data_IF_075004521784
#
_entry.id   IF_075004521784
#
_cell.length_a   1.000
_cell.length_b   1.000
_cell.length_c   1.000
_cell.angle_alpha   90.00
_cell.angle_beta   90.00
_cell.angle_gamma   90.00
#
_symmetry.space_group_name_H-M   'P 1'
#
loop_
_entity.id
_entity.type
_entity.pdbx_description
1 polymer ?
#
# COMPACT_ATOMS: atom_id res chain seq x y z
N UNK A 1 -60.29 7.61 62.54
CA UNK A 1 -58.72 8.62 63.15
C UNK A 1 -58.01 9.00 61.66
N UNK A 2 -58.77 9.79 61.26
CA UNK A 2 -57.62 10.81 60.97
C UNK A 2 -56.06 10.63 59.96
N UNK A 3 -56.12 11.13 58.52
CA UNK A 3 -55.81 12.33 57.91
C UNK A 3 -54.89 13.02 57.98
N UNK A 4 -54.22 13.74 57.28
CA UNK A 4 -53.44 14.66 57.77
C UNK A 4 -52.01 14.82 57.07
N UNK A 5 -51.43 15.18 56.50
CA UNK A 5 -50.65 16.44 56.31
C UNK A 5 -49.45 16.91 56.87
N UNK A 6 -48.15 17.23 56.29
CA UNK A 6 -48.05 18.04 55.56
C UNK A 6 -46.46 18.69 55.39
N UNK A 7 -46.17 19.24 54.56
CA UNK A 7 -44.75 20.63 54.51
C UNK A 7 -43.75 19.46 53.61
N UNK A 8 -43.78 20.47 52.04
CA UNK A 8 -43.13 21.89 51.99
C UNK A 8 -41.38 22.04 51.68
N UNK A 9 -41.05 22.32 50.79
CA UNK A 9 -40.04 23.08 50.30
C UNK A 9 -39.38 23.01 48.91
N UNK A 10 -39.67 23.99 48.31
CA UNK A 10 -39.23 24.35 46.94
C UNK A 10 -37.88 24.43 47.09
N UNK A 11 -37.19 24.64 45.50
CA UNK A 11 -35.86 25.40 45.11
C UNK A 11 -35.53 24.69 43.80
N UNK A 12 -35.98 25.46 43.02
CA UNK A 12 -35.78 25.82 41.75
C UNK A 12 -34.56 24.85 40.74
N UNK A 13 -34.84 24.60 39.74
CA UNK A 13 -33.94 24.85 38.17
C UNK A 13 -34.54 23.47 37.16
N UNK A 14 -34.90 24.19 36.01
CA UNK A 14 -35.30 23.30 35.00
C UNK A 14 -34.92 22.75 33.68
N UNK A 15 -35.27 21.66 33.03
CA UNK A 15 -34.37 20.64 32.45
C UNK A 15 -33.24 21.58 31.23
N UNK A 16 -32.04 20.72 30.98
CA UNK A 16 -31.42 20.76 29.76
C UNK A 16 -31.57 19.48 28.65
N UNK A 17 -32.57 20.04 27.80
CA UNK A 17 -32.77 19.72 26.46
C UNK A 17 -31.62 19.79 25.74
N UNK A 18 -30.46 18.99 25.95
CA UNK A 18 -29.08 19.25 24.73
C UNK A 18 -29.28 18.05 23.39
N UNK A 19 -30.26 19.15 22.32
CA UNK A 19 -30.58 19.02 21.19
C UNK A 19 -29.33 19.03 20.74
N UNK A 20 -28.23 18.15 20.36
CA UNK A 20 -27.05 18.70 19.37
C UNK A 20 -27.22 18.00 18.04
N UNK A 21 -27.37 19.12 17.24
CA UNK A 21 -27.44 19.69 15.94
C UNK A 21 -26.18 19.36 15.12
N UNK A 22 -26.19 18.42 14.85
CA UNK A 22 -24.96 17.99 13.74
C UNK A 22 -25.31 17.94 12.37
N UNK A 23 -25.37 18.98 11.73
CA UNK A 23 -25.75 19.28 10.24
C UNK A 23 -24.36 18.32 9.83
N UNK A 24 -24.83 17.56 9.00
CA UNK A 24 -24.24 16.64 8.04
C UNK A 24 -23.88 17.86 6.98
N UNK A 25 -22.02 18.29 6.71
CA UNK A 25 -22.19 18.60 5.47
C UNK A 25 -22.21 18.40 4.32
N UNK A 26 -23.35 18.95 3.31
CA UNK A 26 -23.12 17.37 1.75
C UNK A 26 -21.68 17.93 1.36
N UNK A 27 -21.34 16.92 1.08
CA UNK A 27 -19.69 16.65 0.19
C UNK A 27 -20.34 17.63 -1.61
N UNK A 28 -20.06 19.02 -1.36
CA UNK A 28 -20.24 19.64 -2.43
C UNK A 28 -18.85 19.74 -3.14
N UNK A 29 -18.97 19.47 -4.37
CA UNK A 29 -17.84 19.41 -5.34
C UNK A 29 -17.11 20.72 -5.03
N UNK A 30 -15.63 20.88 -4.58
CA UNK A 30 -14.22 21.63 -4.48
C UNK A 30 -13.89 22.04 -3.62
N UNK A 31 -12.61 21.76 -3.77
CA UNK A 31 -11.05 22.24 -3.16
C UNK A 31 -10.78 21.12 -2.36
N UNK A 32 -9.94 20.24 -2.27
CA UNK A 32 -8.97 19.56 -1.99
C UNK A 32 -7.94 20.40 -1.50
N UNK A 33 -8.18 21.07 -0.55
CA UNK A 33 -7.00 22.03 0.13
C UNK A 33 -5.67 20.81 0.11
N UNK A 34 -4.59 21.74 -0.52
CA UNK A 34 -3.42 21.28 -0.98
C UNK A 34 -2.34 20.84 0.40
N UNK A 35 -2.58 19.94 0.71
CA UNK A 35 -1.94 19.48 2.03
C UNK A 35 -0.25 19.42 1.58
N UNK A 36 0.13 20.36 2.30
CA UNK A 36 2.02 20.93 2.24
C UNK A 36 2.89 19.98 2.65
N UNK A 37 3.29 19.72 1.41
CA UNK A 37 3.99 18.28 1.20
C UNK A 37 5.68 18.52 2.09
N UNK A 38 5.62 19.65 3.03
CA UNK A 38 6.79 19.91 3.53
C UNK A 38 7.40 19.65 5.10
N UNK A 39 6.72 18.53 5.39
CA UNK A 39 6.47 17.71 6.85
C UNK A 39 6.86 16.53 7.08
N UNK A 40 6.27 15.73 5.54
CA UNK A 40 6.60 14.60 5.76
C UNK A 40 7.78 14.11 6.50
N UNK A 41 8.43 13.60 7.85
CA UNK A 41 9.47 13.19 8.07
C UNK A 41 10.08 11.71 7.71
N UNK A 42 10.39 11.63 6.72
CA UNK A 42 11.22 10.44 6.13
C UNK A 42 11.70 9.34 6.80
N UNK A 43 11.83 7.82 6.92
CA UNK A 43 12.40 7.65 7.81
C UNK A 43 13.55 7.25 7.47
N UNK A 44 15.05 7.48 8.34
CA UNK A 44 16.35 7.57 7.93
C UNK A 44 16.82 6.50 6.74
N UNK A 45 17.81 7.07 5.94
CA UNK A 45 18.53 5.82 5.24
C UNK A 45 18.72 4.44 5.91
N UNK A 46 19.44 4.77 7.20
CA UNK A 46 19.64 3.70 7.90
C UNK A 46 18.83 2.32 7.88
N UNK A 47 17.56 1.83 8.34
CA UNK A 47 16.39 1.41 8.25
C UNK A 47 16.48 0.34 6.79
N UNK A 48 16.42 1.24 6.01
CA UNK A 48 16.53 0.40 4.61
C UNK A 48 17.77 -0.04 4.06
N UNK A 49 18.85 0.84 4.22
CA UNK A 49 20.39 0.09 4.52
C UNK A 49 20.72 -0.79 5.33
N UNK A 50 20.23 -1.27 6.45
CA UNK A 50 20.10 -2.51 7.41
C UNK A 50 19.62 -3.78 6.74
N UNK A 51 18.21 -3.14 6.04
CA UNK A 51 17.66 -4.52 5.48
C UNK A 51 18.69 -5.05 4.19
N UNK A 52 19.33 -3.92 2.94
CA UNK A 52 20.35 -4.00 2.26
C UNK A 52 21.35 -4.83 2.25
N UNK A 53 21.95 -4.48 3.45
CA UNK A 53 23.34 -4.91 3.99
C UNK A 53 23.27 -6.07 4.69
N UNK A 54 22.68 -6.71 5.20
CA UNK A 54 22.15 -8.05 5.74
C UNK A 54 22.18 -9.30 4.41
N UNK A 55 21.31 -8.54 2.98
CA UNK A 55 21.21 -9.22 1.71
C UNK A 55 22.51 -9.61 1.14
N UNK A 56 23.42 -8.81 1.65
CA UNK A 56 24.89 -9.53 0.62
C UNK A 56 25.86 -9.92 2.29
N UNK A 57 25.18 -9.80 3.29
CA UNK A 57 25.67 -11.17 4.36
C UNK A 57 25.65 -12.39 4.19
N UNK A 58 24.23 -12.61 3.74
CA UNK A 58 23.60 -14.17 3.61
C UNK A 58 24.40 -14.83 2.36
N UNK A 59 24.42 -13.93 0.96
CA UNK A 59 25.37 -14.42 -0.18
C UNK A 59 26.57 -15.28 0.03
N UNK A 60 27.57 -14.74 1.47
CA UNK A 60 28.51 -15.52 1.41
C UNK A 60 29.20 -16.25 2.36
N UNK A 61 28.08 -16.65 3.37
CA UNK A 61 28.58 -17.62 4.41
C UNK A 61 27.86 -18.99 3.68
N UNK A 62 28.28 -19.91 3.61
CA UNK A 62 27.70 -21.56 3.18
C UNK A 62 27.52 -22.18 4.75
N UNK A 63 26.47 -22.71 4.82
CA UNK A 63 26.10 -23.78 6.05
C UNK A 63 25.98 -22.59 7.23
N UNK A 64 24.59 -23.27 7.56
CA UNK A 64 23.84 -23.28 8.67
C UNK A 64 22.48 -23.13 8.46
N UNK A 65 21.56 -24.27 8.40
CA UNK A 65 20.11 -24.17 9.05
C UNK A 65 19.41 -23.38 9.50
N UNK A 66 19.12 -22.52 8.28
CA UNK A 66 17.40 -21.54 7.79
C UNK A 66 16.26 -22.08 8.16
N UNK A 67 16.13 -21.09 9.31
CA UNK A 67 14.47 -21.58 10.00
C UNK A 67 13.54 -20.80 8.83
N UNK A 68 13.11 -22.14 8.02
CA UNK A 68 11.87 -21.78 7.04
C UNK A 68 11.43 -21.87 7.50
N UNK A 69 10.27 -20.61 8.27
CA UNK A 69 8.88 -20.37 8.18
C UNK A 69 7.89 -20.84 7.20
N UNK A 70 7.94 -22.02 6.57
CA UNK A 70 6.71 -22.74 5.98
C UNK A 70 5.06 -22.25 6.31
N UNK A 71 5.22 -20.94 6.22
CA UNK A 71 4.00 -20.48 6.58
C UNK A 71 3.37 -20.51 5.48
N UNK A 72 2.22 -20.99 5.19
CA UNK A 72 0.96 -21.45 4.07
C UNK A 72 0.36 -20.28 3.31
N UNK A 73 0.16 -19.33 1.90
CA UNK A 73 -0.31 -18.21 1.91
C UNK A 73 -2.00 -18.46 2.54
N UNK A 74 -2.72 -19.73 2.54
CA UNK A 74 -4.23 -19.90 3.14
C UNK A 74 -3.74 -18.62 4.35
N UNK A 75 -2.96 -19.22 5.29
CA UNK A 75 -3.40 -19.10 6.42
C UNK A 75 -2.69 -17.33 6.77
N UNK A 76 -2.17 -16.65 5.79
CA UNK A 76 -2.21 -15.33 5.95
C UNK A 76 -3.53 -14.58 5.23
N UNK A 77 -4.34 -15.44 4.51
CA UNK A 77 -5.40 -14.48 3.66
C UNK A 77 -6.40 -14.04 4.86
N UNK A 78 -7.04 -12.88 4.50
CA UNK A 78 -7.70 -11.74 5.38
C UNK A 78 -9.05 -11.87 4.97
N UNK A 79 -9.71 -12.15 5.19
CA UNK A 79 -11.34 -12.10 4.78
C UNK A 79 -12.09 -11.09 6.01
N UNK A 80 -13.30 -10.13 5.38
CA UNK A 80 -13.96 -9.68 6.07
C UNK A 80 -14.91 -10.98 6.59
N UNK A 81 -15.22 -10.78 8.12
CA UNK A 81 -16.29 -11.62 8.45
C UNK A 81 -17.37 -11.57 8.03
N UNK A 82 -18.33 -10.17 8.03
CA UNK A 82 -19.60 -9.88 7.15
C UNK A 82 -18.98 -8.91 6.22
N UNK A 83 -19.83 -9.23 5.29
CA UNK A 83 -19.48 -7.45 3.99
C UNK A 83 -20.97 -6.83 5.16
N UNK A 84 -22.15 -7.06 5.43
CA UNK A 84 -22.90 -6.09 5.69
C UNK A 84 -23.42 -5.06 4.53
N UNK A 85 -23.30 -5.17 3.19
CA UNK A 85 -23.65 -4.19 2.24
C UNK A 85 -22.51 -3.54 1.97
N UNK A 86 -21.33 -3.62 2.70
CA UNK A 86 -20.06 -2.77 2.13
C UNK A 86 -19.76 -3.03 0.95
N UNK A 87 -18.85 -2.23 0.25
CA UNK A 87 -18.24 -2.68 -1.29
C UNK A 87 -16.82 -3.51 -0.62
N UNK A 88 -16.82 -4.46 -1.23
CA UNK A 88 -16.04 -5.40 -0.87
C UNK A 88 -14.66 -5.01 -2.59
N UNK A 89 -13.09 -4.74 -1.66
CA UNK A 89 -12.11 -4.95 -2.79
C UNK A 89 -11.40 -5.69 -2.30
N UNK A 90 -10.68 -6.72 -3.15
CA UNK A 90 -9.91 -7.84 -3.31
C UNK A 90 -7.86 -7.25 -3.41
N UNK A 91 -7.14 -7.65 -2.62
CA UNK A 91 -5.84 -7.69 -2.43
C UNK A 91 -4.78 -7.87 -2.71
N UNK A 92 -3.98 -8.00 -3.40
CA UNK A 92 -3.02 -9.11 -4.15
C UNK A 92 -1.52 -8.09 -3.69
N UNK A 93 -0.87 -9.27 -2.84
CA UNK A 93 0.34 -8.48 -2.84
C UNK A 93 1.94 -9.40 -2.91
N UNK A 94 2.87 -8.99 -3.04
CA UNK A 94 4.30 -9.84 -3.07
C UNK A 94 5.50 -8.91 -2.81
N UNK A 95 5.59 -9.47 -1.63
CA UNK A 95 7.06 -8.63 -0.71
C UNK A 95 7.99 -9.68 -0.07
N UNK A 96 8.86 -9.03 -0.15
CA UNK A 96 10.12 -9.68 0.28
C UNK A 96 10.45 -9.95 1.64
N UNK A 97 9.77 -8.99 2.26
CA UNK A 97 10.26 -9.45 3.89
C UNK A 97 8.71 -9.59 5.12
N UNK A 98 8.42 -10.42 5.83
CA UNK A 98 7.41 -10.51 6.51
C UNK A 98 6.96 -9.50 7.36
N UNK A 99 7.62 -8.85 7.68
CA UNK A 99 7.34 -7.77 8.89
C UNK A 99 5.92 -6.67 7.93
N UNK A 100 5.92 -6.23 6.68
CA UNK A 100 4.85 -5.59 5.97
C UNK A 100 3.77 -6.50 5.85
N UNK A 101 4.10 -7.76 5.47
CA UNK A 101 3.06 -9.06 5.87
C UNK A 101 2.38 -8.48 7.20
N UNK A 102 2.76 -8.62 8.42
CA UNK A 102 2.10 -8.27 9.83
C UNK A 102 1.57 -7.29 9.32
N UNK A 103 2.18 -5.87 9.23
CA UNK A 103 1.48 -4.85 8.85
C UNK A 103 0.29 -4.80 8.21
N UNK A 104 0.39 -5.02 7.02
CA UNK A 104 -1.01 -5.24 6.14
C UNK A 104 -1.86 -6.16 6.80
N UNK A 105 -1.56 -7.10 7.65
CA UNK A 105 -2.67 -7.83 8.48
C UNK A 105 -3.26 -7.25 9.30
N UNK A 106 -3.00 -6.54 10.18
CA UNK A 106 -3.57 -5.27 10.96
C UNK A 106 -4.08 -4.57 10.12
N UNK A 107 -3.81 -3.60 9.24
CA UNK A 107 -4.58 -2.75 8.46
C UNK A 107 -5.55 -3.26 8.06
N UNK A 108 -5.73 -4.03 6.91
CA UNK A 108 -6.15 -4.72 6.93
C UNK A 108 -7.84 -5.37 7.65
N UNK A 109 -7.59 -5.67 9.03
CA UNK A 109 -8.58 -6.23 9.70
C UNK A 109 -9.11 -4.81 11.02
N UNK A 110 -8.58 -3.39 10.91
CA UNK A 110 -8.71 -2.83 10.92
C UNK A 110 -9.82 -1.73 10.04
N UNK A 111 -9.92 -2.22 8.71
CA UNK A 111 -10.56 -1.57 7.68
C UNK A 111 -11.77 -2.50 8.03
N UNK A 112 -11.77 -3.96 7.88
CA UNK A 112 -12.69 -4.91 8.38
C UNK A 112 -13.68 -4.27 9.54
N UNK A 113 -12.99 -3.70 10.13
CA UNK A 113 -13.74 -3.64 11.63
C UNK A 113 -14.23 -2.31 11.26
N UNK A 114 -13.64 -1.60 11.01
CA UNK A 114 -14.19 0.54 11.55
C UNK A 114 -14.39 0.99 10.46
N UNK A 115 -14.26 0.52 9.06
CA UNK A 115 -14.96 1.23 7.83
C UNK A 115 -16.60 0.68 7.35
N UNK A 116 -17.11 2.02 7.82
CA UNK A 116 -18.58 1.62 7.43
C UNK A 116 -19.19 1.33 6.17
N UNK A 117 -18.46 1.50 5.27
CA UNK A 117 -19.14 1.62 3.46
C UNK A 117 -17.99 0.59 2.70
N UNK A 118 -16.57 0.01 3.46
CA UNK A 118 -15.61 -0.67 2.51
C UNK A 118 -15.69 -1.66 3.39
N UNK A 119 -14.96 -2.74 2.88
CA UNK A 119 -14.48 -4.13 3.11
C UNK A 119 -13.08 -4.80 2.22
N UNK A 120 -12.14 -5.31 3.08
CA UNK A 120 -10.90 -5.16 1.97
C UNK A 120 -10.97 -7.24 2.25
N UNK A 121 -10.54 -7.86 1.16
CA UNK A 121 -10.34 -9.00 1.37
C UNK A 121 -7.97 -8.95 0.87
N UNK A 122 -7.46 -9.30 1.37
CA UNK A 122 -5.99 -9.62 1.22
C UNK A 122 -5.31 -10.79 1.45
N UNK A 123 -4.40 -10.92 0.28
CA UNK A 123 -3.94 -12.09 0.14
C UNK A 123 -2.30 -11.85 0.07
N UNK A 124 -1.90 -12.59 0.56
CA UNK A 124 -0.03 -11.64 1.03
C UNK A 124 1.29 -13.26 0.44
N UNK A 125 1.93 -13.01 -0.32
CA UNK A 125 3.11 -13.83 -0.78
C UNK A 125 4.37 -13.29 -0.19
N UNK A 126 4.74 -14.34 0.23
CA UNK A 126 7.16 -14.07 0.20
C UNK A 126 7.41 -14.18 -1.28
N UNK A 127 8.16 -13.27 -1.40
CA UNK A 127 8.54 -13.74 -3.25
C UNK A 127 8.90 -14.72 -3.39
N UNK A 128 9.64 -15.30 -2.36
CA UNK A 128 10.40 -16.91 -2.73
C UNK A 128 9.48 -17.63 -2.42
N UNK A 129 8.34 -17.84 -2.04
CA UNK A 129 7.64 -19.07 -2.06
C UNK A 129 6.36 -19.08 -3.73
N UNK A 130 7.23 -17.96 -4.49
CA UNK A 130 6.66 -18.28 -5.61
C UNK A 130 7.11 -18.93 -6.60
N UNK A 131 8.37 -19.53 -5.98
CA UNK A 131 9.28 -20.56 -6.27
C UNK A 131 8.39 -22.20 -6.68
N UNK A 132 7.79 -22.11 -5.85
CA UNK A 132 7.06 -23.54 -5.75
C UNK A 132 5.62 -22.89 -6.58
N UNK A 133 5.27 -24.43 -7.59
CA UNK A 133 4.82 -24.62 -8.04
C UNK A 133 3.09 -23.95 -8.04
N UNK A 134 2.70 -24.68 -7.02
CA UNK A 134 1.12 -25.17 -6.39
C UNK A 134 0.99 -23.26 -5.82
N UNK A 135 2.07 -22.47 -5.11
CA UNK A 135 2.08 -21.23 -4.73
C UNK A 135 1.61 -20.72 -5.80
N UNK A 136 2.25 -20.36 -7.17
CA UNK A 136 2.22 -19.78 -8.27
C UNK A 136 0.48 -20.13 -8.63
N UNK A 137 0.51 -21.14 -8.71
CA UNK A 137 -0.50 -21.31 -9.21
C UNK A 137 -2.00 -20.76 -8.01
N UNK A 138 -1.90 -20.64 -7.36
CA UNK A 138 -3.01 -19.81 -6.23
C UNK A 138 -2.27 -18.40 -6.50
N UNK A 139 -1.33 -18.03 -7.00
CA UNK A 139 -1.24 -16.68 -6.95
C UNK A 139 -1.47 -15.83 -8.36
N UNK A 140 -1.70 -16.89 -9.13
CA UNK A 140 -2.67 -16.60 -10.38
C UNK A 140 -4.33 -16.63 -10.14
N UNK A 141 -4.05 -17.22 -9.76
CA UNK A 141 -6.22 -17.58 -9.20
C UNK A 141 -6.23 -16.14 -8.42
N UNK A 142 -5.43 -15.37 -7.41
CA UNK A 142 -5.91 -14.60 -7.11
C UNK A 142 -5.76 -13.42 -7.25
N UNK A 143 -4.68 -13.21 -8.18
CA UNK A 143 -4.79 -12.34 -8.96
C UNK A 143 -5.84 -11.98 -10.21
N UNK A 144 -5.93 -12.81 -10.84
CA UNK A 144 -7.20 -13.28 -11.85
C UNK A 144 -8.64 -12.33 -10.94
N UNK A 145 -8.98 -12.39 -9.74
CA UNK A 145 -9.97 -11.75 -9.27
C UNK A 145 -9.92 -10.65 -8.21
N UNK A 146 -8.59 -9.82 -8.18
CA UNK A 146 -7.69 -8.91 -7.45
C UNK A 146 -8.53 -7.37 -7.83
N UNK A 147 -8.56 -6.43 -7.50
CA UNK A 147 -8.91 -5.14 -7.93
C UNK A 147 -7.66 -4.57 -7.39
N UNK A 148 -7.20 -4.91 -6.44
CA UNK A 148 -5.83 -4.28 -6.69
C UNK A 148 -4.34 -5.25 -6.31
N UNK A 149 -3.40 -4.40 -7.10
CA UNK A 149 -1.74 -5.77 -7.03
C UNK A 149 -0.84 -5.02 -5.99
N UNK A 150 -0.11 -4.74 -5.04
CA UNK A 150 1.00 -4.69 -5.00
C UNK A 150 2.33 -5.68 -5.21
N UNK A 151 3.16 -4.84 -5.48
CA UNK A 151 4.55 -5.12 -5.38
C UNK A 151 5.68 -4.53 -4.92
N UNK A 152 6.95 -5.04 -4.17
CA UNK A 152 7.91 -4.28 -3.51
C UNK A 152 8.76 -5.42 -3.05
N UNK A 153 9.91 -4.67 -3.60
CA UNK A 153 11.69 -5.25 -3.25
C UNK A 153 11.63 -6.41 -4.14
N UNK A 154 11.02 -6.62 -5.30
CA UNK A 154 11.00 -7.48 -6.19
C UNK A 154 12.75 -7.62 -7.28
N UNK A 155 13.44 -8.28 -6.76
CA UNK A 155 14.82 -8.40 -7.05
C UNK A 155 15.60 -9.33 -8.10
N UNK A 156 14.73 -10.77 -7.96
CA UNK A 156 15.04 -12.11 -8.50
C UNK A 156 14.46 -12.15 -9.81
N UNK A 157 15.62 -11.92 -11.02
CA UNK A 157 14.83 -12.05 -12.22
C UNK A 157 13.49 -13.09 -12.51
N UNK A 158 14.19 -14.19 -12.30
CA UNK A 158 13.15 -15.73 -12.18
C UNK A 158 11.86 -15.15 -11.60
N UNK A 159 11.82 -14.24 -10.43
CA UNK A 159 10.82 -14.29 -9.82
C UNK A 159 9.97 -13.13 -10.30
N UNK A 160 10.94 -12.44 -10.79
CA UNK A 160 10.33 -10.83 -11.47
C UNK A 160 9.42 -11.34 -12.38
N UNK A 161 9.75 -12.29 -13.56
CA UNK A 161 9.40 -12.91 -14.91
C UNK A 161 7.88 -13.58 -14.78
N UNK A 162 7.42 -14.19 -13.43
CA UNK A 162 6.91 -15.05 -12.89
C UNK A 162 5.44 -13.99 -12.16
N UNK A 163 5.60 -12.96 -12.01
CA UNK A 163 5.16 -12.00 -11.63
C UNK A 163 4.53 -11.16 -12.87
N UNK A 164 5.33 -10.75 -13.91
CA UNK A 164 4.95 -10.19 -15.06
C UNK A 164 4.19 -11.08 -15.85
N UNK A 165 4.33 -12.49 -15.72
CA UNK A 165 3.51 -13.40 -16.70
C UNK A 165 2.55 -13.36 -15.83
N UNK A 166 2.05 -13.83 -15.09
CA UNK A 166 0.66 -13.54 -14.36
C UNK A 166 0.26 -11.95 -13.89
N UNK A 167 0.27 -11.62 -14.01
CA UNK A 167 -0.44 -9.53 -13.61
C UNK A 167 -0.36 -9.24 -14.48
N UNK A 168 1.08 -8.88 -16.23
CA UNK A 168 0.91 -8.29 -17.08
C UNK A 168 -0.58 -8.63 -17.66
N UNK A 169 -1.30 -10.00 -18.68
CA UNK A 169 -2.42 -10.09 -18.90
C UNK A 169 -3.10 -9.16 -18.25
N UNK A 170 -3.05 -8.96 -16.84
CA UNK A 170 -4.33 -8.44 -15.96
C UNK A 170 -4.55 -7.24 -15.35
N UNK A 171 -3.14 -6.70 -15.93
CA UNK A 171 -3.22 -4.90 -15.64
C UNK A 171 -4.11 -3.99 -16.00
N UNK A 172 -4.62 -4.39 -16.87
CA UNK A 172 -5.85 -3.55 -17.69
C UNK A 172 -7.48 -3.98 -16.69
N UNK A 173 -7.19 -5.32 -16.35
CA UNK A 173 -8.87 -5.45 -15.67
C UNK A 173 -8.22 -4.77 -13.74
N UNK A 174 -7.11 -5.11 -13.25
CA UNK A 174 -7.12 -3.83 -12.01
C UNK A 174 -7.22 -2.92 -12.06
N UNK A 175 -7.80 -2.34 -10.74
CA UNK A 175 -8.47 -1.16 -10.63
C UNK A 175 -7.03 -0.31 -10.54
N UNK A 176 -6.21 -0.65 -9.57
CA UNK A 176 -4.43 -0.62 -9.53
C UNK A 176 -3.62 -1.21 -9.48
N UNK A 177 -2.36 -1.03 -10.12
CA UNK A 177 -0.86 -1.90 -9.88
C UNK A 177 -0.01 -0.80 -9.36
N UNK A 178 0.09 -1.15 -8.07
CA UNK A 178 1.31 -0.26 -7.18
C UNK A 178 2.72 -1.26 -7.12
N UNK A 179 3.67 -0.96 -7.65
CA UNK A 179 5.45 -1.37 -7.83
C UNK A 179 6.00 -0.69 -7.32
N UNK A 180 6.24 -0.77 -5.72
CA UNK A 180 7.59 -0.06 -5.18
C UNK A 180 9.00 -0.65 -5.61
N UNK A 181 9.85 -0.06 -5.38
CA UNK A 181 11.20 -0.58 -5.58
C UNK A 181 11.59 -2.04 -6.28
N UNK A 182 11.65 -2.19 -7.47
CA UNK A 182 11.63 -3.61 -7.46
C UNK A 182 12.20 -3.58 -9.43
N UNK A 183 12.67 -4.62 -10.07
CA UNK A 183 13.09 -4.87 -11.19
C UNK A 183 12.53 -3.91 -12.50
N UNK A 184 13.30 -3.50 -13.28
CA UNK A 184 12.44 -2.78 -14.10
C UNK A 184 11.14 -3.26 -15.20
N UNK A 185 11.30 -4.66 -15.40
CA UNK A 185 10.20 -5.25 -15.67
C UNK A 185 9.20 -5.05 -15.30
N UNK A 186 9.25 -5.14 -14.14
CA UNK A 186 8.31 -5.39 -12.67
C UNK A 186 7.46 -4.06 -12.78
N UNK A 187 8.44 -3.17 -12.61
CA UNK A 187 7.83 -1.53 -12.48
C UNK A 187 7.01 -1.27 -13.44
N UNK A 188 7.20 -1.79 -14.89
CA UNK A 188 6.47 -0.87 -15.93
C UNK A 188 5.29 -1.93 -15.96
N UNK A 189 4.72 -2.76 -14.94
CA UNK A 189 3.10 -2.44 -14.47
C UNK A 189 2.34 -2.05 -13.90
N UNK A 190 3.06 -0.88 -13.50
CA UNK A 190 2.79 0.43 -12.64
C UNK A 190 1.07 0.80 -13.26
N UNK A 191 -0.04 1.10 -12.54
CA UNK A 191 -1.01 1.45 -13.34
C UNK A 191 -1.27 2.17 -11.70
N UNK A 192 -2.17 3.78 -11.88
CA UNK A 192 -2.28 4.36 -11.00
C UNK A 192 -3.54 5.46 -12.19
N UNK A 193 -4.75 5.04 -12.11
CA UNK A 193 -6.05 5.62 -12.96
C UNK A 193 -5.41 5.83 -14.44
N UNK A 194 -5.15 7.00 -14.88
CA UNK A 194 -4.21 7.42 -16.13
C UNK A 194 -2.48 7.33 -15.87
N UNK A 195 -1.89 6.99 -15.03
CA UNK A 195 -0.56 7.36 -14.67
C UNK A 195 -0.06 6.55 -15.20
N UNK A 196 1.18 6.28 -15.54
CA UNK A 196 2.07 5.46 -15.95
C UNK A 196 3.11 5.72 -16.46
N UNK A 197 4.31 4.75 -15.80
CA UNK A 197 6.09 4.99 -15.62
C UNK A 197 6.34 5.55 -16.97
N UNK A 198 6.01 4.92 -17.96
CA UNK A 198 5.82 6.04 -19.46
C UNK A 198 5.98 6.94 -19.67
N UNK A 199 5.16 7.20 -18.75
CA UNK A 199 4.83 8.93 -18.82
C UNK A 199 5.77 9.87 -18.32
N UNK A 200 6.68 9.11 -17.26
CA UNK A 200 7.67 9.81 -16.61
C UNK A 200 8.66 9.78 -17.19
N UNK A 201 8.64 9.59 -18.88
CA UNK A 201 9.84 9.18 -19.40
C UNK A 201 9.89 10.09 -20.87
N UNK A 202 8.87 10.85 -20.39
CA UNK A 202 9.59 11.94 -21.78
C UNK A 202 10.49 13.21 -21.41
N UNK A 203 11.43 12.76 -20.73
CA UNK A 203 12.57 13.40 -20.47
C UNK A 203 13.40 12.52 -21.58
N UNK A 204 13.41 12.63 -22.52
CA UNK A 204 14.56 11.53 -23.41
C UNK A 204 16.18 12.25 -23.54
N UNK A 205 16.65 11.58 -22.31
CA UNK A 205 18.26 10.73 -22.01
C UNK A 205 18.43 10.49 -20.26
N UNK A 206 17.97 11.22 -18.94
CA UNK A 206 18.57 11.26 -18.51
C UNK A 206 17.49 9.43 -17.57
N UNK A 207 16.77 8.99 -17.60
CA UNK A 207 16.14 7.94 -16.97
C UNK A 207 16.27 6.39 -17.63
N UNK A 208 16.75 6.96 -19.30
CA UNK A 208 16.90 5.27 -20.28
C UNK A 208 18.23 4.89 -19.88
N UNK A 209 19.30 6.08 -19.84
CA UNK A 209 20.58 5.79 -19.43
C UNK A 209 20.91 4.99 -17.94
N UNK A 210 20.21 5.59 -16.74
CA UNK A 210 20.14 5.51 -15.07
C UNK A 210 19.44 3.98 -15.54
N UNK A 211 18.10 3.59 -16.04
CA UNK A 211 17.76 2.46 -15.98
C UNK A 211 18.56 1.38 -16.86
N UNK A 212 19.38 1.76 -17.93
CA UNK A 212 20.60 0.38 -18.49
C UNK A 212 21.78 0.55 -17.85
N UNK A 213 22.16 1.88 -16.58
CA UNK A 213 23.71 1.60 -15.74
C UNK A 213 23.37 0.66 -14.93
N UNK A 214 21.95 0.75 -14.55
CA UNK A 214 21.67 0.41 -13.43
C UNK A 214 21.17 -1.09 -13.18
N UNK A 215 20.96 -1.89 -14.62
CA UNK A 215 21.01 -3.33 -15.00
C UNK A 215 22.26 -3.84 -14.88
N UNK A 216 23.37 -3.00 -14.68
CA UNK A 216 24.67 -3.77 -14.34
C UNK A 216 25.15 -3.65 -12.68
N UNK A 217 24.42 -2.58 -11.84
CA UNK A 217 24.80 -2.47 -10.71
C UNK A 217 24.01 -3.11 -9.42
N UNK A 218 24.02 -3.94 -9.30
CA UNK A 218 23.50 -4.73 -7.44
C UNK A 218 22.21 -3.76 -7.08
N UNK A 219 21.47 -4.16 -6.32
CA UNK A 219 20.21 -3.49 -5.79
C UNK A 219 19.95 -2.42 -4.90
N UNK A 220 20.95 -1.98 -4.19
CA UNK A 220 21.47 -1.05 -3.58
C UNK A 220 21.18 0.13 -4.37
N UNK A 221 21.90 0.39 -5.67
CA UNK A 221 21.52 2.15 -5.84
C UNK A 221 20.06 2.00 -6.61
N UNK A 222 19.12 1.03 -6.59
CA UNK A 222 18.02 1.35 -6.65
C UNK A 222 16.51 2.26 -6.08
N UNK A 223 17.22 2.16 -4.67
CA UNK A 223 17.06 2.97 -3.47
C UNK A 223 16.89 4.30 -3.57
N UNK A 224 17.97 4.47 -3.70
CA UNK A 224 18.65 6.52 -3.96
C UNK A 224 17.85 6.93 -5.02
N UNK A 225 17.33 5.91 -5.69
CA UNK A 225 16.90 6.64 -7.38
C UNK A 225 15.41 6.82 -6.97
N UNK A 226 14.57 5.46 -6.50
CA UNK A 226 13.21 6.00 -5.96
C UNK A 226 13.10 7.10 -5.10
N UNK A 227 14.22 7.23 -4.58
CA UNK A 227 14.00 8.55 -3.48
C UNK A 227 14.18 10.15 -4.33
N UNK A 228 15.18 9.80 -4.99
CA UNK A 228 15.61 10.68 -5.75
C UNK A 228 14.47 10.91 -6.94
N UNK A 229 13.90 9.87 -7.49
CA UNK A 229 12.51 9.98 -7.81
C UNK A 229 10.84 10.78 -7.69
N UNK A 230 11.01 10.71 -6.15
CA UNK A 230 9.75 11.38 -5.15
C UNK A 230 10.05 12.60 -4.72
N UNK A 231 11.85 13.02 -4.96
CA UNK A 231 12.26 14.57 -5.18
C UNK A 231 11.94 15.13 -5.90
N UNK A 232 12.05 14.35 -7.21
CA UNK A 232 12.21 15.34 -8.49
C UNK A 232 10.54 15.04 -9.11
N UNK A 233 9.79 14.07 -8.52
CA UNK A 233 8.52 13.82 -8.85
C UNK A 233 7.46 15.41 -9.11
N UNK A 234 7.91 16.13 -8.21
CA UNK A 234 7.07 17.11 -8.16
C UNK A 234 7.65 18.36 -9.15
N UNK A 235 8.05 18.46 -9.28
CA UNK A 235 9.02 19.37 -10.71
C UNK A 235 8.45 18.82 -11.95
N UNK A 236 8.44 17.41 -12.36
CA UNK A 236 7.78 16.81 -13.49
C UNK A 236 6.25 17.04 -13.38
N UNK A 237 5.82 17.00 -12.40
CA UNK A 237 3.89 17.23 -11.98
C UNK A 237 3.61 18.03 -12.52
N UNK A 238 4.20 19.67 -12.61
CA UNK A 238 3.73 20.88 -13.22
C UNK A 238 3.86 20.80 -14.84
N UNK A 239 4.46 19.65 -15.16
CA UNK A 239 4.50 19.32 -17.13
C UNK A 239 3.16 18.09 -17.66
N UNK A 240 2.23 17.95 -16.63
CA UNK A 240 1.33 16.77 -16.86
C UNK A 240 0.05 17.79 -16.64
N UNK A 241 -1.30 17.38 -17.55
CA UNK A 241 -2.50 17.62 -17.61
C UNK A 241 -2.76 17.50 -15.93
N UNK A 242 -3.95 17.94 -15.38
CA UNK A 242 -3.94 18.16 -13.87
C UNK A 242 -4.76 16.74 -13.26
N UNK A 243 -5.30 15.78 -14.10
CA UNK A 243 -5.79 14.60 -14.15
C UNK A 243 -4.62 13.52 -13.98
N UNK A 244 -3.52 14.26 -14.54
CA UNK A 244 -2.38 12.93 -15.06
C UNK A 244 -1.75 13.49 -13.69
N UNK A 245 -1.57 14.58 -13.25
CA UNK A 245 -0.95 15.21 -12.36
C UNK A 245 -1.37 14.65 -11.23
N UNK A 246 -2.78 14.50 -10.91
CA UNK A 246 -3.25 14.10 -9.44
C UNK A 246 -2.95 12.46 -9.45
N UNK A 247 -3.47 11.48 -10.54
CA UNK A 247 -2.57 10.53 -10.46
C UNK A 247 -1.39 9.45 -9.73
N UNK A 248 -0.45 10.78 -10.49
CA UNK A 248 0.78 10.79 -10.01
C UNK A 248 1.16 11.23 -8.75
N UNK A 249 0.16 11.90 -8.09
CA UNK A 249 0.54 12.39 -6.76
C UNK A 249 -0.17 11.28 -5.93
N UNK A 250 -1.31 10.98 -6.41
CA UNK A 250 -1.93 9.19 -5.64
C UNK A 250 -0.64 8.56 -5.67
N UNK A 251 -0.05 7.81 -6.63
CA UNK A 251 1.48 7.06 -6.90
C UNK A 251 2.20 7.29 -5.33
N UNK A 252 2.55 8.99 -5.54
CA UNK A 252 3.80 9.50 -4.36
C UNK A 252 3.17 8.80 -2.87
N UNK A 253 2.26 9.48 -2.62
CA UNK A 253 1.15 9.46 -1.90
C UNK A 253 1.48 7.74 -1.09
N UNK A 254 0.81 6.95 -1.57
CA UNK A 254 0.95 5.48 -1.48
C UNK A 254 2.53 5.07 -1.47
N UNK A 255 2.99 5.16 -2.11
CA UNK A 255 4.38 4.96 -1.78
C UNK A 255 5.26 5.69 -0.51
N UNK A 256 4.72 6.89 -0.03
CA UNK A 256 5.16 7.43 1.17
C UNK A 256 4.58 6.69 2.14
N UNK A 257 3.37 6.07 2.41
CA UNK A 257 3.10 5.28 2.87
C UNK A 257 3.06 4.45 2.75
N UNK A 258 3.91 3.59 1.92
CA UNK A 258 4.46 2.16 2.20
C UNK A 258 5.92 2.01 2.95
N UNK A 259 6.24 3.13 2.84
CA UNK A 259 7.87 3.62 3.31
C UNK A 259 7.79 3.74 5.38
N UNK A 260 6.79 3.99 5.54
CA UNK A 260 6.57 4.49 6.90
C UNK A 260 5.94 3.18 7.08
N UNK A 261 5.41 2.29 6.24
CA UNK A 261 5.17 0.75 6.92
C UNK A 261 4.63 0.10 8.21
N UNK A 262 4.06 1.48 8.94
CA UNK A 262 3.11 1.20 9.85
C UNK A 262 1.72 0.89 9.81
N UNK A 263 0.75 -0.15 10.38
CA UNK A 263 -0.25 -0.47 10.36
C UNK A 263 -1.79 0.86 10.03
N UNK A 264 -1.36 2.10 10.11
CA UNK A 264 -1.81 3.08 10.39
C UNK A 264 -1.66 3.71 9.33
N UNK A 265 -0.38 3.31 8.35
CA UNK A 265 -0.03 3.99 7.19
C UNK A 265 -0.53 3.25 5.94
N UNK A 266 -0.31 1.75 6.32
CA UNK A 266 -1.04 1.19 4.93
C UNK A 266 -2.45 0.98 5.43
N UNK A 267 -3.10 1.41 6.14
CA UNK A 267 -4.74 1.49 6.19
C UNK A 267 -5.37 2.78 5.77
#
# INVERSE_FOLDING_TARGET
>A
STAWNTGSTSLLQNPISLRASSSVPALRNGNLRLLSFSKARFPSTSALRMAISDEARISTSGGAGGFFTSSNPEDRRIAPEHVNGRKKFKVVYVVLESQYQASMTVACKRINVAQENVCVEAVGYLLEELRNPATLEAFRKDVESANMFIGSLIFVQELAEKVVEVVGPLREKLDAVLIFPSMPDVMRLNKVGSFTMAQMGQSKSVIGEFMKKKREENGASFEGSMLKLLRTLPKVLKYLPSDKAQDARSFMLSFQYWLGGSPENLE
#
